data_IF_205808568609
#
_entry.id   IF_205808568609
#
_cell.length_a   1.000
_cell.length_b   1.000
_cell.length_c   1.000
_cell.angle_alpha   90.00
_cell.angle_beta   90.00
_cell.angle_gamma   90.00
#
_symmetry.space_group_name_H-M   'P 1'
#
loop_
_entity.id
_entity.type
_entity.pdbx_description
1 polymer ?
#
# COMPACT_ATOMS: atom_id res chain seq x y z
N UNK A 1 2.96 8.87 -9.17
CA UNK A 1 2.01 7.16 -10.32
C UNK A 1 2.91 5.96 -10.42
N UNK A 2 2.74 5.37 -10.52
CA UNK A 2 3.69 4.03 -10.31
C UNK A 2 2.63 2.79 -10.77
N UNK A 3 3.39 1.64 -10.67
CA UNK A 3 2.79 -0.01 -10.81
C UNK A 3 1.85 0.10 -9.55
N UNK A 4 1.26 -0.71 -9.38
CA UNK A 4 -0.35 -1.37 -8.71
C UNK A 4 0.71 -1.36 -7.19
N UNK A 5 1.69 -1.81 -6.67
CA UNK A 5 1.93 -1.81 -6.08
C UNK A 5 2.85 -0.65 -5.00
N UNK A 6 3.00 -0.24 -6.34
CA UNK A 6 4.04 1.32 -5.44
C UNK A 6 2.83 2.73 -5.54
N UNK A 7 1.76 2.49 -6.07
CA UNK A 7 0.67 2.87 -5.53
C UNK A 7 0.38 2.74 -4.22
N UNK A 8 0.45 1.07 -4.24
CA UNK A 8 -0.19 1.03 -2.70
C UNK A 8 0.46 1.57 -1.50
N UNK A 9 2.07 1.43 -1.65
CA UNK A 9 3.09 1.50 -0.39
C UNK A 9 3.72 3.16 -0.63
N UNK A 10 3.96 3.20 -1.65
CA UNK A 10 4.80 5.15 -1.20
C UNK A 10 4.42 5.97 -0.92
N UNK A 11 3.04 6.64 -0.89
CA UNK A 11 2.26 7.68 -0.20
C UNK A 11 1.68 7.05 0.89
N UNK A 12 1.29 6.03 1.81
CA UNK A 12 1.71 5.52 2.75
C UNK A 12 2.94 5.53 3.89
N UNK A 13 3.88 4.98 2.85
CA UNK A 13 5.22 4.92 4.15
C UNK A 13 5.67 6.25 3.64
N UNK A 14 5.46 7.31 2.88
CA UNK A 14 6.28 8.74 2.87
C UNK A 14 5.05 9.17 4.12
N UNK A 15 3.75 9.33 4.38
CA UNK A 15 3.10 9.37 5.29
C UNK A 15 3.57 9.49 6.79
N UNK A 16 3.51 8.06 7.25
CA UNK A 16 4.17 7.41 8.33
C UNK A 16 5.16 7.60 8.81
N UNK A 17 6.42 7.60 7.90
CA UNK A 17 7.71 8.36 7.57
C UNK A 17 7.34 9.81 8.11
N UNK A 18 6.96 10.54 8.09
CA UNK A 18 6.45 12.36 8.02
C UNK A 18 6.04 11.91 9.45
N UNK A 19 5.25 11.35 9.53
CA UNK A 19 4.29 11.38 10.89
C UNK A 19 4.55 10.61 12.47
N UNK A 20 5.64 9.54 12.20
CA UNK A 20 6.03 8.44 13.22
C UNK A 20 7.45 8.15 13.02
N UNK A 21 8.60 8.46 12.21
CA UNK A 21 9.39 8.11 11.29
C UNK A 21 9.92 6.93 11.66
N UNK A 22 9.92 6.43 10.44
CA UNK A 22 10.68 4.99 9.78
C UNK A 22 11.63 4.32 10.24
N UNK A 23 11.54 3.73 10.94
CA UNK A 23 13.27 2.80 10.73
C UNK A 23 13.57 2.19 10.00
N UNK A 24 12.65 0.88 9.33
CA UNK A 24 12.98 0.14 8.31
C UNK A 24 11.06 -0.28 7.85
N UNK A 25 11.04 -0.82 6.80
CA UNK A 25 9.52 -1.73 6.25
C UNK A 25 10.20 -2.93 5.43
N UNK A 26 9.46 -4.08 5.54
CA UNK A 26 9.15 -4.94 4.59
C UNK A 26 7.74 -4.61 3.69
N UNK A 27 7.15 -5.39 3.18
CA UNK A 27 5.76 -5.85 2.67
C UNK A 27 6.02 -7.25 1.69
N UNK A 28 4.74 -7.65 2.01
CA UNK A 28 4.36 -8.89 1.64
C UNK A 28 2.97 -9.27 0.57
N UNK A 29 3.28 -9.03 -0.63
CA UNK A 29 2.15 -8.96 -1.72
C UNK A 29 2.19 -10.14 -2.16
N UNK A 30 0.77 -10.82 -2.08
CA UNK A 30 0.29 -12.08 -3.51
C UNK A 30 -0.70 -11.43 -4.08
N UNK A 31 0.00 -11.38 -5.17
CA UNK A 31 -0.96 -10.37 -6.44
C UNK A 31 -1.31 -11.60 -7.68
N UNK A 32 -2.41 -11.44 -7.86
CA UNK A 32 -3.09 -11.65 -8.80
C UNK A 32 -2.74 -11.38 -10.03
N UNK A 33 -2.38 -12.36 -11.15
CA UNK A 33 -2.18 -12.29 -12.18
C UNK A 33 -3.08 -13.02 -13.12
N UNK A 34 -2.95 -12.95 -14.38
CA UNK A 34 -4.19 -13.67 -15.53
C UNK A 34 -3.22 -15.26 -15.21
N UNK A 35 -4.34 -16.06 -15.22
CA UNK A 35 -3.87 -17.23 -15.40
C UNK A 35 -2.82 -17.79 -16.44
N UNK A 36 -3.52 -17.45 -17.65
CA UNK A 36 -2.10 -18.01 -18.92
C UNK A 36 -0.80 -16.72 -19.03
N UNK A 37 -0.77 -16.34 -17.75
CA UNK A 37 0.49 -15.47 -17.41
C UNK A 37 1.10 -15.98 -16.77
N UNK A 38 1.27 -17.51 -16.36
CA UNK A 38 1.51 -18.27 -15.16
C UNK A 38 2.05 -19.74 -15.53
N UNK A 39 3.52 -19.80 -15.65
CA UNK A 39 3.49 -21.27 -15.66
C UNK A 39 3.53 -22.51 -15.04
N UNK A 40 3.29 -22.07 -13.49
CA UNK A 40 3.17 -22.26 -12.61
C UNK A 40 2.07 -21.77 -11.88
N UNK A 41 1.00 -22.33 -10.64
CA UNK A 41 0.14 -21.74 -9.82
C UNK A 41 0.84 -21.19 -9.14
N UNK A 42 1.63 -20.86 -8.63
CA UNK A 42 2.18 -20.00 -7.11
C UNK A 42 3.99 -19.60 -7.73
N UNK A 43 4.34 -19.04 -8.43
CA UNK A 43 6.07 -17.91 -8.21
C UNK A 43 5.95 -16.68 -7.76
N UNK A 44 7.15 -16.66 -6.87
CA UNK A 44 7.91 -15.52 -6.61
C UNK A 44 8.62 -15.15 -7.35
N UNK A 45 8.25 -13.50 -7.63
CA UNK A 45 9.02 -12.86 -8.62
C UNK A 45 9.42 -11.77 -8.39
N UNK A 46 9.95 -10.80 -9.16
CA UNK A 46 10.42 -9.73 -8.56
C UNK A 46 9.43 -8.63 -8.96
N UNK A 47 9.13 -7.70 -7.64
CA UNK A 47 8.57 -6.52 -7.77
C UNK A 47 9.14 -5.04 -7.90
N UNK A 48 8.75 -4.91 -8.74
CA UNK A 48 9.23 -3.01 -9.65
C UNK A 48 8.88 -2.02 -7.51
N UNK A 49 8.25 -1.92 -7.01
CA UNK A 49 8.19 -1.63 -5.76
C UNK A 49 9.74 -1.45 -4.99
N UNK A 50 9.97 -2.94 -5.04
CA UNK A 50 12.06 -3.07 -4.38
C UNK A 50 12.87 -1.61 -5.22
N UNK A 51 12.60 -1.14 -6.15
CA UNK A 51 13.74 -0.20 -7.08
C UNK A 51 12.73 0.86 -6.86
N UNK A 52 11.27 1.38 -7.06
CA UNK A 52 10.67 2.48 -6.68
C UNK A 52 10.72 3.04 -5.77
N UNK A 53 9.82 2.20 -4.77
CA UNK A 53 10.59 2.89 -3.58
C UNK A 53 11.47 3.31 -2.50
N UNK A 54 12.79 2.47 -2.99
CA UNK A 54 14.42 3.45 -2.75
C UNK A 54 14.27 4.43 -3.17
N UNK A 55 14.05 5.02 -4.88
CA UNK A 55 14.21 5.72 -5.56
C UNK A 55 13.56 6.60 -5.24
N UNK A 56 12.28 6.32 -5.02
CA UNK A 56 11.58 7.98 -4.63
C UNK A 56 11.41 8.45 -2.71
N UNK A 57 11.49 7.35 -1.68
CA UNK A 57 11.64 7.22 -0.35
C UNK A 57 13.11 7.74 -0.13
N UNK A 58 13.80 8.72 0.14
CA UNK A 58 15.46 8.38 0.63
C UNK A 58 15.79 7.74 1.56
N UNK A 59 14.91 7.90 2.79
CA UNK A 59 14.98 6.54 4.16
C UNK A 59 14.99 5.07 3.98
N UNK A 60 14.84 5.05 2.83
CA UNK A 60 14.41 3.88 2.15
C UNK A 60 15.59 3.23 1.61
N UNK A 61 16.33 2.09 1.93
CA UNK A 61 17.52 1.23 1.56
C UNK A 61 17.29 0.13 1.05
N UNK A 62 18.28 -0.61 0.15
CA UNK A 62 18.17 -2.35 0.42
C UNK A 62 18.38 -2.66 2.24
N UNK A 63 19.14 -2.08 2.67
CA UNK A 63 19.64 -2.54 4.19
C UNK A 63 18.46 -2.23 5.17
N UNK A 64 17.02 -1.42 4.62
CA UNK A 64 16.34 -1.27 5.57
C UNK A 64 14.92 -1.54 5.00
N UNK A 65 14.91 -2.00 3.69
CA UNK A 65 13.41 -2.45 2.92
C UNK A 65 13.50 -3.39 2.45
N UNK A 66 12.70 -4.56 2.19
CA UNK A 66 12.14 -5.83 2.35
C UNK A 66 11.12 -6.10 1.59
N UNK A 67 10.88 -6.54 0.45
CA UNK A 67 9.34 -6.60 -0.65
C UNK A 67 9.58 -8.01 -0.99
N UNK A 68 8.73 -9.27 -0.17
CA UNK A 68 8.22 -10.41 -0.46
C UNK A 68 7.08 -10.53 -1.98
N UNK A 69 7.12 -10.52 -2.91
CA UNK A 69 6.15 -10.73 -4.13
C UNK A 69 5.91 -12.19 -4.68
N UNK A 70 4.78 -12.78 -4.39
CA UNK A 70 4.49 -14.02 -4.84
C UNK A 70 3.24 -12.95 -5.80
N UNK A 71 3.26 -14.38 -7.05
CA UNK A 71 2.08 -14.22 -8.26
C UNK A 71 1.25 -15.80 -8.03
N UNK A 72 -0.22 -15.29 -7.70
CA UNK A 72 -1.36 -16.46 -8.05
C UNK A 72 -2.19 -16.24 -9.05
N UNK A 73 -2.79 -17.32 -9.74
CA UNK A 73 -3.51 -17.34 -11.45
C UNK A 73 -4.87 -16.71 -10.23
N UNK A 74 -5.19 -15.64 -10.34
CA UNK A 74 -6.43 -15.34 -10.29
C UNK A 74 -6.25 -13.61 -11.21
N UNK A 75 -7.44 -13.19 -11.21
CA UNK A 75 -7.58 -11.92 -12.05
C UNK A 75 -8.48 -10.96 -10.99
N UNK A 76 -8.29 -9.61 -10.60
CA UNK A 76 -9.02 -8.10 -9.91
C UNK A 76 -8.05 -8.63 -8.61
N UNK A 77 -8.38 -8.71 -7.79
CA UNK A 77 -7.77 -8.35 -6.03
C UNK A 77 -6.80 -8.81 -5.83
N UNK A 78 -5.41 -8.03 -5.10
CA UNK A 78 -4.09 -8.76 -4.32
C UNK A 78 -4.52 -8.10 -3.06
N UNK A 79 -4.07 -8.52 -2.54
CA UNK A 79 -3.67 -8.74 -0.80
C UNK A 79 -2.05 -7.92 -0.84
N UNK A 80 -2.07 -7.12 0.09
CA UNK A 80 -0.52 -6.74 1.12
C UNK A 80 -0.52 -6.38 1.86
N UNK A 81 0.40 -7.19 2.94
CA UNK A 81 0.61 -6.93 4.45
C UNK A 81 1.73 -5.92 4.29
N UNK A 82 1.76 -4.98 5.15
CA UNK A 82 3.16 -4.01 5.93
C UNK A 82 3.52 -4.26 7.00
N UNK A 83 4.88 -4.16 6.96
CA UNK A 83 4.94 -3.68 8.60
C UNK A 83 5.65 -2.62 8.44
N UNK A 84 5.78 -1.95 9.33
CA UNK A 84 7.27 -0.54 9.76
C UNK A 84 7.64 -0.48 10.68
N UNK A 85 8.56 -0.50 11.09
CA UNK A 85 9.04 -0.39 12.32
C UNK A 85 9.52 0.85 12.56
N UNK A 86 9.24 1.56 13.56
CA UNK A 86 8.93 2.97 14.08
C UNK A 86 10.40 3.33 14.93
N UNK A 87 10.65 4.64 14.59
CA UNK A 87 11.70 5.13 16.04
C UNK A 87 11.35 4.96 17.15
N UNK A 88 10.11 5.24 17.28
CA UNK A 88 8.87 5.80 18.24
C UNK A 88 8.40 4.79 18.89
N UNK A 89 7.88 4.04 19.79
CA UNK A 89 6.79 3.74 20.46
C UNK A 89 5.37 5.12 19.98
N UNK A 90 4.31 4.36 19.44
CA UNK A 90 2.96 4.77 19.34
C UNK A 90 2.08 3.72 19.49
N UNK A 91 0.80 4.32 20.56
CA UNK A 91 -0.65 3.46 21.17
C UNK A 91 -1.09 3.31 19.31
N UNK A 92 -2.23 2.02 19.23
CA UNK A 92 -2.64 1.79 18.20
C UNK A 92 -4.33 2.97 18.05
N UNK A 93 -4.23 3.31 19.41
CA UNK A 93 -5.37 4.91 19.24
C UNK A 93 -5.01 5.89 18.76
N UNK A 94 -3.31 6.10 18.85
CA UNK A 94 -3.16 7.51 18.59
C UNK A 94 -3.13 7.15 16.88
N UNK A 95 -2.45 5.98 16.53
CA UNK A 95 -1.98 5.84 15.26
C UNK A 95 -3.19 5.62 14.43
N UNK A 96 -4.58 4.97 14.72
CA UNK A 96 -5.43 5.06 14.04
C UNK A 96 -6.62 6.49 13.90
N UNK A 97 -6.19 7.41 14.40
CA UNK A 97 -6.82 8.75 15.04
C UNK A 97 -5.88 9.45 14.02
N UNK A 98 -4.76 9.66 13.95
CA UNK A 98 -4.22 10.38 13.25
C UNK A 98 -4.39 9.56 11.18
N UNK A 99 -4.65 8.31 10.89
CA UNK A 99 -4.61 7.95 9.85
C UNK A 99 -5.90 8.10 9.33
N UNK A 100 -7.01 7.62 10.10
CA UNK A 100 -8.66 8.31 9.52
C UNK A 100 -8.17 9.48 9.65
N UNK A 101 -8.08 10.50 10.02
CA UNK A 101 -7.64 11.73 9.80
C UNK A 101 -7.06 11.73 8.28
N UNK A 102 -5.95 11.45 7.97
CA UNK A 102 -5.23 10.87 6.73
C UNK A 102 -6.14 11.07 5.92
N UNK A 103 -6.80 9.79 5.52
CA UNK A 103 -8.13 9.07 4.48
C UNK A 103 -8.99 10.01 4.80
N UNK A 104 -9.46 10.70 5.33
CA UNK A 104 -10.82 11.09 5.37
C UNK A 104 -10.67 12.54 4.60
N UNK A 105 -10.17 13.35 5.63
CA UNK A 105 -9.68 14.68 5.03
C UNK A 105 -8.41 15.41 4.95
N UNK A 106 -7.69 14.65 5.22
CA UNK A 106 -6.54 14.74 5.18
C UNK A 106 -5.56 14.61 3.93
N UNK A 107 -3.95 14.41 3.79
CA UNK A 107 -2.74 14.25 2.50
C UNK A 107 -3.18 13.13 2.05
N UNK A 108 -3.88 11.84 2.78
CA UNK A 108 -4.59 11.06 2.02
C UNK A 108 -5.58 10.39 1.27
N UNK A 109 -6.41 11.65 1.57
CA UNK A 109 -7.82 11.28 0.90
C UNK A 109 -8.05 11.20 -0.71
N UNK A 110 -8.47 10.26 -0.83
CA UNK A 110 -9.15 9.48 -2.52
C UNK A 110 -7.79 8.56 -2.61
N UNK A 111 -6.85 8.19 -1.67
CA UNK A 111 -6.18 7.18 -2.06
C UNK A 111 -6.11 6.10 -1.21
N UNK A 112 -6.93 6.18 0.15
CA UNK A 112 -6.76 5.07 0.69
C UNK A 112 -8.22 4.78 1.15
N UNK A 113 -8.78 3.56 1.56
CA UNK A 113 -9.83 3.49 2.22
C UNK A 113 -9.53 2.16 3.20
N UNK A 114 -10.57 2.45 4.02
CA UNK A 114 -10.34 1.43 5.24
C UNK A 114 -12.26 0.40 5.67
N UNK A 115 -12.12 -0.18 5.85
CA UNK A 115 -13.26 -1.00 6.56
C UNK A 115 -12.89 -1.49 8.00
N UNK A 116 -14.15 -1.63 8.61
CA UNK A 116 -13.73 -1.97 10.20
C UNK A 116 -13.23 -3.63 10.61
N UNK A 117 -14.26 -4.11 9.04
CA UNK A 117 -13.73 -5.78 9.55
C UNK A 117 -13.29 -6.67 7.92
N UNK A 118 -12.43 -7.74 8.04
CA UNK A 118 -12.37 -7.96 6.40
C UNK A 118 -14.07 -8.64 6.23
N UNK A 119 -14.43 -7.68 4.72
CA UNK A 119 -14.96 -8.10 4.02
C UNK A 119 -14.93 -8.92 2.96
N UNK A 120 -13.91 -9.78 2.59
CA UNK A 120 -13.61 -9.97 1.62
C UNK A 120 -12.90 -9.52 0.10
N UNK A 121 -12.37 -9.92 -0.81
CA UNK A 121 -11.81 -9.04 -1.69
C UNK A 121 -12.58 -8.64 -2.67
N UNK A 122 -13.69 -9.86 -3.34
CA UNK A 122 -14.44 -9.45 -4.06
C UNK A 122 -15.32 -8.08 -4.36
N UNK A 123 -15.46 -7.16 -3.01
CA UNK A 123 -15.79 -6.14 -2.76
C UNK A 123 -15.08 -4.91 -3.31
N UNK A 124 -13.54 -5.29 -3.28
CA UNK A 124 -12.61 -4.57 -3.91
C UNK A 124 -12.30 -4.04 -4.98
N UNK A 125 -12.92 -4.95 -5.45
CA UNK A 125 -12.76 -5.14 -7.06
C UNK A 125 -13.28 -3.83 -7.69
N UNK A 126 -12.79 -2.98 -8.80
CA UNK A 126 -12.71 -1.87 -9.00
C UNK A 126 -12.94 -1.12 -8.26
N UNK A 127 -12.15 -0.86 -7.53
CA UNK A 127 -11.99 0.00 -6.30
C UNK A 127 -11.42 1.20 -6.68
N UNK A 128 -11.67 2.70 -6.23
CA UNK A 128 -10.62 3.71 -6.86
C UNK A 128 -9.72 3.99 -5.86
N UNK A 129 -9.36 3.38 -4.40
CA UNK A 129 -8.34 3.25 -3.71
C UNK A 129 -6.85 2.45 -4.41
N UNK A 130 -5.72 3.04 -3.91
CA UNK A 130 -4.79 2.73 -3.87
C UNK A 130 -4.33 0.99 -3.27
N UNK A 131 -4.93 1.21 -2.25
CA UNK A 131 -5.54 -0.16 -1.09
C UNK A 131 -6.66 0.38 -0.10
N UNK A 132 -7.11 -0.40 0.31
CA UNK A 132 -8.71 -0.54 0.92
C UNK A 132 -8.11 -1.45 2.50
N UNK A 133 -7.84 -1.01 3.96
CA UNK A 133 -7.24 -1.77 5.04
C UNK A 133 -8.22 -2.17 5.65
N UNK A 134 -8.05 -3.15 5.91
CA UNK A 134 -8.56 -4.31 7.49
C UNK A 134 -8.28 -3.32 8.84
N UNK A 135 -9.07 -2.69 8.99
CA UNK A 135 -8.99 -1.59 10.66
C UNK A 135 -8.68 -3.02 11.56
N UNK A 136 -9.25 -4.12 11.90
CA UNK A 136 -9.27 -5.09 12.75
C UNK A 136 -8.16 -5.64 12.85
N UNK A 137 -7.57 -6.12 11.36
CA UNK A 137 -5.95 -6.21 10.88
C UNK A 137 -4.88 -5.00 11.37
N UNK A 138 -5.45 -4.17 11.52
CA UNK A 138 -4.38 -3.35 11.95
C UNK A 138 -3.57 -2.95 13.75
N UNK A 139 -2.47 -3.43 13.91
CA UNK A 139 -1.58 -3.74 14.75
C UNK A 139 -0.63 -3.15 15.33
N UNK A 140 -0.25 -2.60 16.71
CA UNK A 140 1.01 -2.52 17.15
C UNK A 140 1.26 -3.07 18.03
N UNK A 141 2.70 -3.85 17.64
CA UNK A 141 3.76 -4.80 18.71
C UNK A 141 5.13 -4.45 18.99
N UNK A 142 5.28 -3.54 20.14
CA UNK A 142 6.36 -2.77 20.37
C UNK A 142 6.23 -1.46 19.54
N UNK A 143 7.33 -1.77 18.63
CA UNK A 143 7.67 -0.30 17.89
C UNK A 143 7.06 -0.85 16.31
N UNK A 144 6.58 -1.82 16.29
CA UNK A 144 6.41 -2.48 14.71
C UNK A 144 4.94 -1.76 14.70
N UNK A 145 3.99 -1.11 13.63
CA UNK A 145 2.83 -1.15 12.85
C UNK A 145 3.06 -2.28 11.76
N UNK A 146 1.57 -3.17 12.28
CA UNK A 146 1.13 -3.91 11.08
C UNK A 146 -0.09 -3.53 10.16
N UNK A 147 -0.09 -3.25 9.50
CA UNK A 147 -1.40 -3.25 8.17
C UNK A 147 -1.50 -4.12 7.21
N UNK A 148 -2.86 -4.30 7.10
CA UNK A 148 -3.03 -5.77 6.01
C UNK A 148 -4.28 -4.94 4.72
N UNK A 149 -4.13 -4.77 3.87
CA UNK A 149 -5.04 -4.40 3.03
C UNK A 149 -5.42 -4.75 1.65
N UNK A 150 -6.36 -4.64 1.07
CA UNK A 150 -6.90 -5.36 -0.66
C UNK A 150 -6.42 -4.31 -1.53
N UNK A 151 -5.94 -4.52 -2.79
CA UNK A 151 -5.74 -3.69 -3.69
C UNK A 151 -6.12 -3.88 -5.27
N UNK A 152 -6.70 -3.44 -5.83
CA UNK A 152 -7.12 -4.28 -7.36
C UNK A 152 -5.65 -3.52 -8.14
N UNK A 153 -5.86 -4.64 -9.30
CA UNK A 153 -4.36 -4.68 -9.40
C UNK A 153 -4.46 -3.48 -10.64
N UNK A 154 -5.56 -2.87 -10.92
CA UNK A 154 -5.56 -1.84 -11.95
C UNK A 154 -5.46 -0.22 -11.53
N UNK A 155 -5.61 -0.52 -9.87
CA UNK A 155 -5.24 0.87 -9.64
C UNK A 155 -4.37 2.13 -9.89
N UNK A 156 -3.66 1.61 -10.70
CA UNK A 156 -2.73 2.66 -11.60
C UNK A 156 -3.42 3.43 -12.57
N UNK A 157 -4.81 3.17 -13.08
CA UNK A 157 -5.34 3.93 -13.79
C UNK A 157 -5.96 4.74 -13.43
N UNK A 158 -6.34 4.44 -12.09
CA UNK A 158 -7.16 6.15 -11.03
C UNK A 158 -6.35 7.04 -10.30
N UNK A 159 -4.66 6.52 -10.32
CA UNK A 159 -3.53 7.82 -10.01
C UNK A 159 -3.20 8.01 -11.61
N UNK A 160 -3.55 7.48 -12.40
CA UNK A 160 -3.03 8.15 -13.77
C UNK A 160 -3.98 9.04 -14.37
N UNK A 161 -5.39 9.07 -13.56
CA UNK A 161 -6.40 10.51 -13.99
C UNK A 161 -5.77 10.97 -13.10
N UNK A 162 -6.00 11.05 -11.54
CA UNK A 162 -5.49 11.96 -10.87
C UNK A 162 -4.15 12.82 -11.44
N UNK A 163 -3.62 12.08 -11.92
CA UNK A 163 -2.36 12.76 -12.53
C UNK A 163 -2.50 13.46 -13.37
N UNK A 164 -3.20 13.13 -14.59
CA UNK A 164 -3.99 13.89 -15.79
C UNK A 164 -4.31 15.06 -15.38
N UNK A 165 -5.78 15.34 -14.16
CA UNK A 165 -6.11 15.93 -13.60
C UNK A 165 -5.38 17.04 -12.62
N UNK A 166 -4.37 16.64 -12.47
CA UNK A 166 -3.23 17.28 -11.86
C UNK A 166 -2.49 18.59 -12.36
N UNK A 167 -2.32 17.44 -13.73
CA UNK A 167 -1.49 18.46 -14.69
C UNK A 167 -2.68 19.49 -15.55
N UNK A 168 -3.83 19.13 -15.84
CA UNK A 168 -4.26 19.96 -16.23
C UNK A 168 -4.81 21.28 -15.54
N UNK A 169 -5.08 21.23 -14.02
CA UNK A 169 -5.47 22.35 -13.43
C UNK A 169 -4.22 23.15 -12.78
N UNK A 170 -3.22 23.07 -12.84
CA UNK A 170 -1.99 23.49 -12.67
C UNK A 170 -1.57 24.52 -13.68
N UNK A 171 -2.00 24.01 -15.10
CA UNK A 171 -1.79 25.29 -16.64
C UNK A 171 -3.05 26.14 -16.60
N UNK A 172 -3.78 25.68 -15.62
CA UNK A 172 -5.01 27.44 -15.76
C UNK A 172 -4.69 28.11 -14.66
#
# INVERSE_FOLDING_TARGET
YGSCTVNAYVPLAKYIHETFDILDSDVNVVHNVAKHKLENTLIRKFCTLEKSATNLLPFLNKDNFIVNYTVVPYTGVSIIDFRFRLTKATSLENFLSKFEDAITDGVLKGLYGMDEVDIGPEVHNCTTFSTNFIKENIKIIGNNLYMQGYFDTENSVNRYVDLVNFAVTRHQ
#
